data_IF_738356849042
#
_entry.id   IF_738356849042
#
_cell.length_a   1.000
_cell.length_b   1.000
_cell.length_c   1.000
_cell.angle_alpha   90.00
_cell.angle_beta   90.00
_cell.angle_gamma   90.00
#
_symmetry.space_group_name_H-M   'P 1'
#
loop_
_entity.id
_entity.type
_entity.pdbx_description
1 polymer ?
#
# COMPACT_ATOMS: atom_id res chain seq x y z
N UNK A 1 5.02 18.79 -5.67
CA UNK A 1 5.63 17.91 -5.88
C UNK A 1 5.52 16.86 -5.01
N UNK A 2 4.60 15.18 -5.68
CA UNK A 2 4.16 14.13 -4.27
C UNK A 2 5.65 13.70 -4.01
N UNK A 3 5.69 12.98 -2.61
CA UNK A 3 6.78 12.20 -2.24
C UNK A 3 6.41 11.44 -1.63
N UNK A 4 5.64 11.41 -0.62
CA UNK A 4 5.04 10.52 0.23
C UNK A 4 3.44 10.10 -0.13
N UNK A 5 3.27 9.14 -0.16
CA UNK A 5 1.37 8.80 0.01
C UNK A 5 1.46 7.73 1.02
N UNK A 6 0.48 7.77 1.80
CA UNK A 6 -0.10 6.83 2.36
C UNK A 6 -1.40 6.28 2.08
N UNK A 7 -1.37 5.01 1.91
CA UNK A 7 -2.71 4.10 1.47
C UNK A 7 -3.69 3.73 2.36
N UNK A 8 -4.46 4.68 2.83
CA UNK A 8 -4.75 4.29 3.90
C UNK A 8 -6.03 2.73 4.09
N UNK A 9 -6.57 2.11 2.97
CA UNK A 9 -7.19 1.39 3.14
C UNK A 9 -6.61 0.60 1.55
N UNK A 10 -5.55 -0.14 1.70
CA UNK A 10 -4.85 -0.38 0.82
C UNK A 10 -5.02 -2.00 -0.11
N UNK A 11 -6.58 -2.60 0.74
CA UNK A 11 -6.62 -4.31 0.19
C UNK A 11 -5.27 -4.67 -0.25
N UNK A 12 -5.23 -5.14 -1.35
CA UNK A 12 -4.43 -5.58 -1.93
C UNK A 12 -2.84 -4.87 -2.71
N UNK A 13 -3.34 -3.67 -2.60
CA UNK A 13 -2.05 -2.54 -2.44
C UNK A 13 -1.90 -1.90 -3.90
N UNK A 14 -2.88 -2.22 -4.71
CA UNK A 14 -3.24 -1.55 -6.40
C UNK A 14 -3.20 -0.23 -7.08
N UNK A 15 -2.97 0.39 -5.73
CA UNK A 15 -2.80 1.79 -5.43
C UNK A 15 -1.47 1.80 -6.07
N UNK A 16 -0.72 1.38 -5.38
CA UNK A 16 0.71 1.32 -5.05
C UNK A 16 1.43 1.05 -6.66
N UNK A 17 0.78 -0.63 -6.89
CA UNK A 17 1.08 -0.87 -8.29
C UNK A 17 1.01 -0.17 -9.51
N UNK A 18 -0.11 0.97 -9.07
CA UNK A 18 -0.68 1.88 -10.42
C UNK A 18 0.11 3.02 -10.20
N UNK A 19 1.08 3.42 -9.38
CA UNK A 19 1.64 4.74 -9.13
C UNK A 19 2.97 4.16 -9.72
N UNK A 20 3.93 2.95 -9.30
CA UNK A 20 4.95 2.53 -9.70
C UNK A 20 4.63 1.90 -11.25
N UNK A 21 3.52 1.48 -12.13
CA UNK A 21 3.19 1.55 -13.28
C UNK A 21 3.66 2.41 -14.32
N UNK A 22 3.22 3.77 -13.54
CA UNK A 22 2.85 4.77 -13.83
C UNK A 22 4.21 6.18 -13.74
N UNK A 23 5.48 5.10 -13.29
CA UNK A 23 6.86 5.65 -12.97
C UNK A 23 6.65 6.80 -11.80
N UNK A 24 5.71 6.93 -11.36
CA UNK A 24 5.75 7.83 -10.06
C UNK A 24 7.12 7.69 -9.22
N UNK A 25 7.89 8.94 -8.71
CA UNK A 25 8.88 8.78 -7.87
C UNK A 25 8.21 9.02 -6.74
N UNK A 26 7.76 8.08 -5.99
CA UNK A 26 6.64 8.20 -4.88
C UNK A 26 7.16 7.52 -3.97
N UNK A 27 7.27 7.27 -2.61
CA UNK A 27 7.05 6.25 -1.38
C UNK A 27 5.69 6.09 -0.81
N UNK A 28 4.90 5.08 -0.93
CA UNK A 28 3.91 4.80 -0.53
C UNK A 28 4.21 3.79 0.70
N UNK A 29 3.49 3.80 1.72
CA UNK A 29 3.40 2.99 3.12
C UNK A 29 1.82 2.66 2.43
N UNK A 30 1.11 1.39 2.40
CA UNK A 30 0.11 0.53 2.35
C UNK A 30 -0.43 0.21 3.75
N UNK A 31 -1.64 0.89 4.40
CA UNK A 31 -2.09 0.36 5.54
C UNK A 31 -3.51 -0.23 5.18
N UNK A 32 -3.49 -1.65 6.02
CA UNK A 32 -4.69 -2.54 6.24
C UNK A 32 -5.34 -2.26 7.45
N UNK A 33 -6.56 -1.86 7.49
CA UNK A 33 -7.17 -1.91 9.01
C UNK A 33 -7.47 -3.10 8.98
N UNK A 34 -7.46 -3.12 10.26
CA UNK A 34 -7.31 -4.40 11.39
C UNK A 34 -9.00 -5.03 11.34
N UNK A 35 -10.03 -3.76 11.15
CA UNK A 35 -11.49 -4.49 11.00
C UNK A 35 -12.16 -5.31 10.19
N UNK A 36 -11.10 -4.97 8.94
CA UNK A 36 -11.21 -5.93 7.93
C UNK A 36 -10.70 -7.11 7.98
N UNK A 37 -10.76 -8.00 6.29
CA UNK A 37 -9.61 -8.89 6.06
C UNK A 37 -8.67 -8.46 5.96
N UNK A 38 -7.33 -9.32 6.57
CA UNK A 38 -5.74 -8.91 6.42
C UNK A 38 -5.60 -9.52 4.86
N UNK A 39 -5.10 -8.41 4.40
CA UNK A 39 -3.92 -8.89 3.54
C UNK A 39 -3.17 -8.28 3.63
N UNK A 40 -2.68 -7.98 4.47
CA UNK A 40 -1.04 -7.37 4.71
C UNK A 40 -0.36 -8.45 4.06
N UNK A 41 0.23 -9.77 4.10
CA UNK A 41 0.16 -10.85 3.79
C UNK A 41 0.86 -11.01 2.17
N UNK A 42 -0.46 -10.45 1.32
CA UNK A 42 -0.37 -10.30 0.42
C UNK A 42 0.54 -8.71 -0.22
N UNK A 43 0.51 -8.06 0.26
CA UNK A 43 1.05 -6.60 0.20
C UNK A 43 2.58 -6.96 0.33
N UNK A 44 2.99 -7.75 1.04
CA UNK A 44 4.14 -7.65 1.28
C UNK A 44 5.29 -9.09 0.24
N UNK A 45 3.93 -10.01 -0.02
CA UNK A 45 4.33 -11.30 -1.09
C UNK A 45 4.49 -10.35 -2.38
N UNK A 46 4.08 -9.15 -2.67
CA UNK A 46 4.04 -8.06 -3.91
C UNK A 46 5.44 -7.75 -4.09
N UNK A 47 6.38 -7.31 -2.33
CA UNK A 47 7.56 -6.60 -2.25
C UNK A 47 7.31 -5.04 -2.26
N UNK A 48 6.13 -4.63 -1.29
CA UNK A 48 5.75 -3.57 -1.26
C UNK A 48 5.37 -3.58 0.48
N UNK A 49 5.59 -2.76 1.32
CA UNK A 49 5.78 -2.24 2.59
C UNK A 49 4.47 -2.29 3.19
N UNK A 50 4.05 -2.63 3.92
CA UNK A 50 3.07 -1.95 5.19
C UNK A 50 2.57 -2.58 6.02
N UNK A 51 1.49 -2.36 6.87
CA UNK A 51 1.26 -2.66 8.41
C UNK A 51 -0.52 -2.94 8.43
N UNK A 52 -0.72 -3.05 9.91
CA UNK A 52 -2.04 -2.93 9.99
C UNK A 52 -2.38 -2.00 11.01
N UNK A 53 -3.71 -1.12 11.06
CA UNK A 53 -4.03 0.08 11.42
C UNK A 53 -5.18 -0.11 12.25
N UNK A 54 -5.72 -0.14 13.57
CA UNK A 54 -6.91 0.17 13.85
C UNK A 54 -7.85 1.38 13.97
#
# INVERSE_FOLDING_TARGET
MLRNVLDMNAHFGGFNAALLETRKSVWVLNVVPTNGRDTLPLILDRGFIGLLHD
#
